data_IF_568759986924
#
_entry.id   IF_568759986924
#
_cell.length_a   1.000
_cell.length_b   1.000
_cell.length_c   1.000
_cell.angle_alpha   90.00
_cell.angle_beta   90.00
_cell.angle_gamma   90.00
#
_symmetry.space_group_name_H-M   'P 1'
#
loop_
_entity.id
_entity.type
_entity.pdbx_description
1 polymer ?
#
# COMPACT_ATOMS: atom_id res chain seq x y z
N UNK A 1 18.14 29.82 9.33
CA UNK A 1 19.53 29.64 9.92
C UNK A 1 19.74 28.21 10.51
N UNK A 2 18.32 27.75 11.21
CA UNK A 2 18.96 25.87 11.29
C UNK A 2 19.53 25.34 10.03
N UNK A 3 19.48 24.82 9.26
CA UNK A 3 20.01 24.25 8.36
C UNK A 3 21.39 24.62 8.43
N UNK A 4 22.37 25.67 8.56
CA UNK A 4 23.74 26.48 9.01
C UNK A 4 24.38 25.93 10.31
N UNK A 5 23.20 25.27 11.10
CA UNK A 5 23.73 24.67 12.17
C UNK A 5 23.95 23.29 12.38
N UNK A 6 23.30 22.66 11.68
CA UNK A 6 23.28 21.42 11.19
C UNK A 6 22.99 20.54 11.74
N UNK A 7 22.21 20.81 13.03
CA UNK A 7 21.40 19.75 14.38
C UNK A 7 19.96 19.87 13.74
N UNK A 8 20.12 18.45 13.83
CA UNK A 8 18.56 17.69 13.76
C UNK A 8 17.50 18.25 14.36
N UNK A 9 17.44 18.19 16.16
CA UNK A 9 16.57 18.71 16.66
C UNK A 9 16.15 20.34 16.44
N UNK A 10 16.57 20.97 15.64
CA UNK A 10 16.59 22.49 15.52
C UNK A 10 15.83 22.16 14.20
N UNK A 11 16.19 21.65 13.17
CA UNK A 11 15.88 21.41 12.20
C UNK A 11 14.60 20.25 11.72
N UNK A 12 14.24 19.78 12.65
CA UNK A 12 12.59 18.76 12.90
C UNK A 12 11.71 20.42 13.62
N UNK A 13 12.02 20.73 14.26
CA UNK A 13 11.56 21.87 15.06
C UNK A 13 10.83 22.77 13.91
N UNK A 14 12.07 23.48 13.32
CA UNK A 14 11.40 24.26 12.23
C UNK A 14 10.66 23.67 11.04
N UNK A 15 11.00 22.52 10.79
CA UNK A 15 10.26 21.81 9.84
C UNK A 15 8.34 21.58 10.05
N UNK A 16 8.77 20.84 11.32
CA UNK A 16 7.16 20.97 12.05
C UNK A 16 6.31 21.74 12.04
N UNK A 17 6.73 23.28 12.46
CA UNK A 17 6.46 24.72 12.86
C UNK A 17 6.12 25.50 11.40
N UNK A 18 6.36 24.73 10.37
CA UNK A 18 5.90 25.52 8.72
C UNK A 18 4.75 24.80 8.23
N UNK A 19 3.36 25.81 8.11
CA UNK A 19 2.54 24.97 7.79
C UNK A 19 2.12 24.71 6.28
N UNK A 20 1.47 23.95 6.07
CA UNK A 20 1.08 23.14 4.40
C UNK A 20 1.19 24.06 3.45
N UNK A 21 0.24 24.98 3.88
CA UNK A 21 0.02 26.25 2.36
C UNK A 21 1.64 27.32 2.19
N UNK A 22 2.26 26.95 2.97
CA UNK A 22 4.05 27.68 2.94
C UNK A 22 5.02 26.93 2.75
N UNK A 23 4.82 25.71 2.67
CA UNK A 23 5.73 24.43 2.11
C UNK A 23 6.13 24.81 0.43
N UNK A 24 5.29 25.17 -0.13
CA UNK A 24 5.17 25.52 -2.16
C UNK A 24 6.61 26.73 -2.18
N UNK A 25 6.05 28.12 -1.21
CA UNK A 25 6.93 28.94 -1.03
C UNK A 25 8.33 28.84 -0.52
N UNK A 26 8.46 28.35 0.13
CA UNK A 26 9.61 27.53 1.11
C UNK A 26 10.42 26.76 0.60
N UNK A 27 9.86 26.00 -0.45
CA UNK A 27 10.84 25.06 -1.36
C UNK A 27 11.28 25.65 -2.75
N UNK A 28 10.35 26.88 -3.15
CA UNK A 28 11.06 27.91 -4.11
C UNK A 28 12.45 28.39 -3.67
N UNK A 29 12.26 29.05 -2.65
CA UNK A 29 13.49 29.69 -2.23
C UNK A 29 14.33 28.92 -1.75
N UNK A 30 14.26 27.91 -1.56
CA UNK A 30 15.31 27.04 -1.23
C UNK A 30 16.35 27.13 -1.90
N UNK A 31 17.73 27.01 -1.25
CA UNK A 31 19.31 27.27 -1.00
C UNK A 31 19.87 25.91 -1.98
N UNK A 32 19.97 25.79 -3.42
CA UNK A 32 20.56 24.37 -4.03
C UNK A 32 21.44 23.92 -2.99
N UNK A 33 22.48 24.50 -2.11
CA UNK A 33 23.53 23.85 -1.67
C UNK A 33 23.50 23.16 -0.55
N UNK A 34 21.66 23.30 -0.02
CA UNK A 34 21.16 22.45 1.30
C UNK A 34 20.49 21.52 0.76
N UNK A 35 19.95 21.36 -0.57
CA UNK A 35 19.54 20.34 -0.90
C UNK A 35 20.20 18.60 -0.60
N UNK A 36 20.75 18.82 -0.92
CA UNK A 36 21.63 16.78 -0.48
C UNK A 36 21.06 16.60 0.60
N UNK A 37 21.51 17.88 1.58
CA UNK A 37 21.66 17.41 3.51
C UNK A 37 19.87 17.52 3.85
N UNK A 38 19.25 18.58 2.88
CA UNK A 38 17.63 18.19 3.20
C UNK A 38 17.25 17.01 2.87
N UNK A 39 17.20 17.03 1.94
CA UNK A 39 17.12 14.77 1.25
C UNK A 39 17.31 14.08 2.04
N UNK A 40 18.23 13.94 2.59
CA UNK A 40 19.02 12.92 3.58
C UNK A 40 17.98 13.17 4.99
N UNK A 41 18.01 14.37 5.29
CA UNK A 41 17.00 14.80 6.65
C UNK A 41 15.75 14.35 6.84
N UNK A 42 15.02 14.64 5.40
CA UNK A 42 13.51 13.87 4.79
C UNK A 42 13.65 12.87 5.01
N UNK A 43 14.81 12.27 4.43
CA UNK A 43 14.24 10.25 4.51
C UNK A 43 14.47 10.03 5.89
N UNK A 44 14.74 10.76 6.73
CA UNK A 44 15.23 10.18 8.37
C UNK A 44 13.86 10.43 8.61
N UNK A 45 13.77 11.90 8.63
CA UNK A 45 11.97 11.99 8.96
C UNK A 45 11.35 11.16 8.46
N UNK A 46 11.23 10.54 7.78
CA UNK A 46 9.90 10.06 6.99
C UNK A 46 9.99 8.21 7.48
N UNK A 47 10.92 8.16 7.92
CA UNK A 47 10.77 6.54 8.65
C UNK A 47 10.19 6.92 10.23
N UNK A 48 10.50 7.36 11.00
CA UNK A 48 10.28 8.40 12.72
C UNK A 48 9.34 8.71 12.34
N UNK A 49 8.36 9.46 11.77
CA UNK A 49 7.03 9.85 12.21
C UNK A 49 5.76 9.90 11.02
N UNK A 50 5.13 10.22 11.79
CA UNK A 50 4.19 9.20 11.03
C UNK A 50 2.72 10.71 10.11
N UNK A 51 4.10 11.65 9.78
CA UNK A 51 3.05 12.84 9.21
C UNK A 51 3.37 12.50 7.30
N UNK A 52 2.41 11.63 6.65
CA UNK A 52 3.08 11.49 5.58
C UNK A 52 2.61 12.32 4.33
N UNK A 53 1.58 12.85 4.49
CA UNK A 53 0.88 13.91 3.64
C UNK A 53 1.95 15.11 3.83
N UNK A 54 2.39 15.85 4.69
CA UNK A 54 2.95 16.88 5.02
C UNK A 54 4.28 16.64 4.48
N UNK A 55 5.33 15.31 4.54
CA UNK A 55 6.41 15.43 4.19
C UNK A 55 6.47 14.64 2.52
N UNK A 56 5.39 13.97 2.27
CA UNK A 56 5.05 13.89 0.83
C UNK A 56 4.68 15.16 0.05
N UNK A 57 4.24 16.16 0.44
CA UNK A 57 3.76 17.52 -0.13
C UNK A 57 5.46 18.01 -0.37
N UNK A 58 6.38 17.99 1.30
CA UNK A 58 7.72 18.24 0.72
C UNK A 58 8.35 18.04 -0.11
N UNK A 59 8.42 16.61 -0.67
CA UNK A 59 9.12 15.95 -1.42
C UNK A 59 9.11 16.56 -2.61
N UNK A 60 7.91 16.18 -3.18
CA UNK A 60 6.83 17.07 -4.20
C UNK A 60 7.04 18.02 -4.58
N UNK A 61 7.09 19.62 -4.00
CA UNK A 61 7.41 20.15 -4.09
C UNK A 61 8.89 20.54 -4.40
N UNK A 62 9.68 19.98 -3.55
CA UNK A 62 11.13 20.09 -3.56
C UNK A 62 11.32 19.32 -5.06
N UNK A 63 11.06 18.28 -5.37
CA UNK A 63 11.47 17.82 -6.33
C UNK A 63 11.10 18.33 -8.13
N UNK A 64 9.75 19.07 -8.00
CA UNK A 64 8.98 20.22 -8.94
C UNK A 64 9.88 21.19 -9.11
N UNK A 65 10.54 21.99 -7.88
CA UNK A 65 11.14 23.31 -8.01
C UNK A 65 12.81 22.98 -9.12
N UNK A 66 13.23 22.25 -7.90
CA UNK A 66 15.08 21.67 -7.88
C UNK A 66 15.27 20.54 -9.04
N UNK A 67 14.08 20.30 -9.55
CA UNK A 67 14.16 19.14 -11.17
C UNK A 67 15.30 19.46 -11.83
N UNK A 68 15.37 20.35 -12.32
CA UNK A 68 16.76 20.69 -13.33
C UNK A 68 17.80 20.62 -12.77
N UNK A 69 18.30 21.29 -11.57
CA UNK A 69 19.09 21.11 -10.71
C UNK A 69 19.51 19.43 -9.98
N UNK A 70 18.91 18.55 -10.11
CA UNK A 70 18.23 17.28 -9.83
C UNK A 70 19.18 16.61 -10.90
N UNK A 71 18.97 16.70 -12.09
CA UNK A 71 19.21 16.23 -13.15
C UNK A 71 21.15 16.54 -13.50
N UNK A 72 21.27 17.93 -13.46
CA UNK A 72 22.65 18.11 -13.77
C UNK A 72 23.78 17.62 -12.59
N UNK A 73 22.95 17.56 -11.05
CA UNK A 73 24.43 16.94 -10.04
C UNK A 73 23.88 15.95 -9.48
N UNK A 74 23.10 14.76 -10.48
CA UNK A 74 22.57 13.91 -10.54
C UNK A 74 23.30 12.48 -9.55
N UNK A 75 24.55 12.42 -9.80
CA UNK A 75 25.74 12.09 -9.90
C UNK A 75 26.08 11.65 -8.03
N UNK A 76 26.23 13.18 -7.56
CA UNK A 76 26.43 13.75 -6.46
C UNK A 76 25.34 13.52 -5.02
N UNK A 77 24.06 13.46 -5.81
CA UNK A 77 22.63 13.02 -5.14
C UNK A 77 22.06 12.04 -5.06
N UNK A 78 22.62 10.96 -5.59
CA UNK A 78 22.00 9.30 -6.90
C UNK A 78 21.81 8.71 -5.04
N UNK A 79 22.67 8.61 -4.13
CA UNK A 79 22.92 7.95 -2.60
C UNK A 79 21.40 8.59 -2.30
N UNK A 80 21.76 10.13 -1.55
CA UNK A 80 19.91 10.65 -1.16
C UNK A 80 19.02 9.90 -1.49
N UNK A 81 18.48 10.65 -2.93
CA UNK A 81 17.54 10.38 -3.83
C UNK A 81 16.80 8.44 -3.75
N UNK A 82 18.39 7.59 -3.58
CA UNK A 82 17.74 6.42 -3.56
C UNK A 82 17.31 5.81 -2.32
N UNK A 83 17.92 6.79 -1.75
CA UNK A 83 17.50 6.42 0.35
C UNK A 83 15.84 6.57 0.43
N UNK A 84 15.44 7.69 -0.21
CA UNK A 84 14.56 8.55 -0.26
C UNK A 84 13.70 7.66 -0.93
N UNK A 85 13.43 6.84 -2.17
CA UNK A 85 12.83 6.47 -2.87
C UNK A 85 12.44 4.65 -2.44
N UNK A 86 13.37 4.32 -1.38
CA UNK A 86 13.21 3.34 -0.88
C UNK A 86 12.50 3.77 0.35
N UNK A 87 12.92 4.54 1.10
CA UNK A 87 11.84 5.10 2.09
C UNK A 87 10.40 4.59 1.80
N UNK A 88 9.99 5.56 0.61
CA UNK A 88 8.84 5.71 0.09
C UNK A 88 7.86 4.60 -0.53
N UNK A 89 8.68 3.85 -1.34
CA UNK A 89 8.56 2.75 -1.77
C UNK A 89 8.00 1.57 -0.60
N UNK A 90 8.88 1.67 0.29
CA UNK A 90 8.62 0.77 1.65
C UNK A 90 7.64 0.71 2.79
N UNK A 91 7.11 2.22 2.80
CA UNK A 91 5.51 2.57 3.67
C UNK A 91 5.06 2.16 2.31
N UNK A 92 4.80 2.78 1.00
CA UNK A 92 3.63 2.98 0.26
C UNK A 92 3.38 1.31 0.38
N UNK A 93 4.34 0.07 -0.09
CA UNK A 93 3.79 -1.14 0.17
C UNK A 93 3.33 -1.86 0.94
N UNK A 94 3.70 -1.20 2.10
CA UNK A 94 2.82 -1.14 3.79
C UNK A 94 1.77 -0.75 3.85
N UNK A 95 1.61 0.73 3.62
CA UNK A 95 0.19 0.92 3.32
C UNK A 95 -0.98 0.28 2.67
N UNK A 96 -0.20 -0.05 1.48
CA UNK A 96 -1.12 -0.53 -0.03
C UNK A 96 -1.28 -1.78 1.15
N UNK A 97 -1.17 -2.64 1.24
CA UNK A 97 -1.44 -4.06 1.86
C UNK A 97 -2.22 -3.58 2.95
N UNK A 98 -2.17 -3.23 3.87
CA UNK A 98 -3.48 -3.28 5.10
C UNK A 98 -4.52 -1.99 4.47
N UNK A 99 -4.16 -1.45 3.35
CA UNK A 99 -5.16 -0.38 2.62
C UNK A 99 -5.98 -1.96 1.64
N UNK A 100 -5.62 -2.93 1.29
CA UNK A 100 -6.15 -3.43 0.47
C UNK A 100 -6.84 -4.83 1.25
N UNK A 101 -6.05 -5.31 2.40
CA UNK A 101 -7.03 -6.01 3.32
C UNK A 101 -8.12 -5.78 3.77
N UNK A 102 -7.99 -4.65 4.20
CA UNK A 102 -9.24 -3.72 4.85
C UNK A 102 -10.50 -3.93 3.64
N UNK A 103 -10.28 -3.23 2.51
CA UNK A 103 -11.24 -3.25 1.37
C UNK A 103 -11.64 -4.45 0.81
N UNK A 104 -10.83 -5.39 1.11
CA UNK A 104 -11.44 -6.56 0.28
C UNK A 104 -11.98 -7.03 1.83
N UNK A 105 -12.20 -6.97 3.00
CA UNK A 105 -12.78 -7.26 4.16
C UNK A 105 -14.03 -7.18 4.13
N UNK A 106 -14.17 -5.46 3.73
CA UNK A 106 -15.26 -4.60 4.35
C UNK A 106 -16.26 -4.98 2.86
N UNK A 107 -15.56 -5.19 2.08
CA UNK A 107 -16.30 -5.58 0.20
C UNK A 107 -17.01 -7.15 0.96
N UNK A 108 -16.46 -8.16 1.67
CA UNK A 108 -16.74 -9.65 2.20
C UNK A 108 -18.14 -9.33 2.80
N UNK A 109 -17.63 -8.34 4.18
CA UNK A 109 -19.05 -7.78 4.38
C UNK A 109 -19.97 -7.44 4.22
N UNK A 110 -19.83 -6.45 3.64
CA UNK A 110 -20.94 -5.61 2.57
C UNK A 110 -21.82 -6.96 1.92
N UNK A 111 -21.10 -7.95 0.99
CA UNK A 111 -22.01 -9.12 0.76
C UNK A 111 -22.51 -9.98 1.42
N UNK A 112 -21.75 -10.57 2.22
CA UNK A 112 -22.41 -11.19 3.77
C UNK A 112 -23.68 -10.19 4.35
N UNK A 113 -23.47 -9.27 4.76
CA UNK A 113 -25.08 -8.48 4.72
C UNK A 113 -26.11 -8.65 4.31
N UNK A 114 -25.67 -8.28 2.68
CA UNK A 114 -27.00 -8.09 1.69
C UNK A 114 -27.25 -9.50 1.65
N UNK A 115 -26.34 -10.08 1.54
CA UNK A 115 -27.34 -11.83 1.56
C UNK A 115 -27.78 -11.95 3.09
N UNK A 116 -27.54 -11.85 4.03
CA UNK A 116 -28.33 -12.10 5.40
C UNK A 116 -29.82 -11.55 5.29
N UNK A 117 -29.84 -10.16 5.01
CA UNK A 117 -30.79 -9.12 4.54
C UNK A 117 -31.80 -10.08 3.77
N UNK A 118 -31.44 -10.34 2.16
CA UNK A 118 -32.09 -11.46 1.36
C UNK A 118 -32.43 -13.11 2.51
N UNK A 119 -31.75 -13.72 2.81
CA UNK A 119 -32.12 -14.38 3.97
C UNK A 119 -33.05 -13.83 5.18
N UNK A 120 -33.40 -13.42 5.57
CA UNK A 120 -34.12 -12.33 6.61
C UNK A 120 -35.41 -12.11 5.67
N UNK A 121 -35.49 -11.21 4.43
CA UNK A 121 -36.42 -11.14 3.72
C UNK A 121 -37.93 -12.62 3.34
N UNK A 122 -36.61 -13.47 2.75
CA UNK A 122 -37.21 -14.88 3.36
C UNK A 122 -37.70 -15.55 3.91
N UNK A 123 -37.24 -15.55 5.56
CA UNK A 123 -37.60 -15.83 6.56
C UNK A 123 -38.86 -14.94 7.38
N UNK A 124 -38.84 -13.94 6.79
CA UNK A 124 -40.11 -13.42 7.06
C UNK A 124 -41.44 -13.77 6.48
N UNK A 125 -40.87 -14.02 5.40
CA UNK A 125 -42.19 -14.81 4.50
C UNK A 125 -42.70 -16.14 4.79
N UNK A 126 -41.71 -16.95 5.58
CA UNK A 126 -41.83 -18.11 5.88
C UNK A 126 -42.49 -18.28 7.33
N UNK A 127 -42.46 -17.00 7.82
CA UNK A 127 -42.97 -17.11 9.56
C UNK A 127 -44.20 -16.33 9.71
N UNK A 128 -44.60 -15.92 8.27
CA UNK A 128 -46.20 -15.51 8.46
C UNK A 128 -47.19 -16.61 8.18
N UNK A 129 -46.88 -18.19 8.03
CA UNK A 129 -47.53 -19.43 7.26
C UNK A 129 -47.17 -20.49 8.83
N UNK A 130 -47.92 -20.82 9.75
CA UNK A 130 -47.53 -22.00 10.29
C UNK A 130 -49.15 -22.09 10.76
N UNK A 131 -49.41 -22.80 11.52
CA UNK A 131 -49.48 -23.86 10.67
C UNK A 131 -50.48 -25.05 10.81
N UNK A 132 -50.88 -25.94 9.45
CA UNK A 132 -52.24 -26.97 9.72
C UNK A 132 -51.63 -27.86 9.31
N UNK A 133 -51.24 -29.27 10.04
CA UNK A 133 -51.37 -30.58 10.06
C UNK A 133 -52.51 -31.00 9.26
N UNK A 134 -51.85 -32.39 8.72
CA UNK A 134 -52.23 -33.47 8.91
C UNK A 134 -51.28 -34.17 7.40
N UNK A 135 -50.63 -35.04 6.99
CA UNK A 135 -50.09 -36.79 6.53
C UNK A 135 -50.12 -36.28 5.24
N UNK A 136 -48.80 -37.03 4.87
CA UNK A 136 -48.11 -38.33 4.92
C UNK A 136 -47.03 -38.27 3.75
N UNK A 137 -45.90 -38.83 5.04
CA UNK A 137 -44.84 -39.80 3.55
C UNK A 137 -44.91 -39.45 1.68
N UNK A 138 -43.34 -39.08 1.62
CA UNK A 138 -42.81 -39.80 0.66
C UNK A 138 -41.05 -39.39 0.29
N UNK A 139 -40.42 -40.63 1.16
CA UNK A 139 -39.43 -41.28 0.13
C UNK A 139 -38.13 -39.86 -0.48
N UNK A 140 -36.93 -39.52 0.44
CA UNK A 140 -35.75 -39.09 -0.07
C UNK A 140 -34.60 -40.76 0.41
N UNK A 141 -34.43 -41.16 -0.51
CA UNK A 141 -33.22 -42.13 -0.92
C UNK A 141 -32.81 -41.82 -1.90
N UNK A 142 -31.25 -41.69 -1.16
CA UNK A 142 -30.14 -42.17 -2.03
C UNK A 142 -29.54 -40.97 -3.45
N UNK A 143 -28.25 -40.42 -3.13
CA UNK A 143 -27.33 -40.86 -3.59
C UNK A 143 -26.00 -39.69 -2.70
N UNK A 144 -24.70 -40.63 -2.76
CA UNK A 144 -23.84 -40.58 -2.24
C UNK A 144 -22.68 -41.66 -2.55
N UNK A 145 -22.20 -41.71 -3.46
CA UNK A 145 -20.60 -41.90 -4.12
C UNK A 145 -19.61 -41.08 -3.92
N UNK A 146 -18.84 -41.31 -3.62
CA UNK A 146 -17.24 -40.51 -3.33
C UNK A 146 -16.55 -40.50 -4.60
N UNK A 147 -15.64 -39.27 -4.40
CA UNK A 147 -14.36 -39.25 -5.26
C UNK A 147 -13.34 -38.21 -4.53
N UNK A 148 -12.77 -39.32 -3.88
CA UNK A 148 -11.32 -38.95 -3.43
C UNK A 148 -10.24 -38.63 -4.86
N UNK A 149 -9.87 -37.35 -4.81
CA UNK A 149 -9.02 -36.81 -5.67
C UNK A 149 -7.15 -36.45 -4.41
N UNK A 150 -6.95 -37.66 -4.96
CA UNK A 150 -5.43 -37.82 -4.29
C UNK A 150 -4.48 -36.65 -5.17
N UNK A 151 -4.15 -35.69 -5.06
CA UNK A 151 -2.64 -35.06 -5.72
C UNK A 151 -1.64 -35.03 -4.74
N UNK A 152 -0.74 -35.81 -5.22
CA UNK A 152 1.09 -36.13 -4.93
C UNK A 152 1.67 -34.82 -4.78
N UNK A 153 1.90 -34.58 -3.85
CA UNK A 153 3.13 -33.63 -3.39
C UNK A 153 4.80 -34.26 -4.23
N UNK A 154 5.11 -33.71 -5.28
CA UNK A 154 6.29 -33.42 -5.39
C UNK A 154 7.17 -32.44 -5.60
N UNK A 155 7.92 -31.55 -4.76
CA UNK A 155 8.52 -30.27 -4.66
C UNK A 155 9.95 -31.31 -4.57
N UNK A 156 10.83 -30.76 -5.60
CA UNK A 156 12.54 -30.45 -5.66
C UNK A 156 12.58 -29.86 -6.56
N UNK A 157 12.80 -28.52 -6.40
CA UNK A 157 14.12 -27.54 -7.46
C UNK A 157 15.13 -28.15 -7.20
N UNK A 158 16.35 -27.76 -7.79
CA UNK A 158 16.84 -26.43 -8.97
C UNK A 158 17.65 -27.09 -9.61
N UNK A 159 18.19 -26.59 -11.29
CA UNK A 159 19.36 -26.26 -11.66
C UNK A 159 19.24 -25.19 -12.78
N UNK A 160 19.84 -24.01 -13.03
CA UNK A 160 20.37 -23.38 -13.72
C UNK A 160 20.51 -23.50 -14.91
N UNK A 161 20.41 -22.27 -15.59
CA UNK A 161 21.70 -22.01 -17.01
C UNK A 161 21.74 -22.72 -17.93
N UNK A 162 21.47 -22.47 -19.43
CA UNK A 162 21.86 -22.28 -20.77
C UNK A 162 21.36 -22.23 -22.22
N UNK A 163 21.45 -21.07 -22.52
CA UNK A 163 21.37 -20.30 -23.92
C UNK A 163 20.17 -20.27 -24.37
N UNK A 164 19.56 -19.65 -25.32
CA UNK A 164 19.50 -18.56 -26.22
C UNK A 164 20.83 -19.36 -27.43
N UNK A 165 20.02 -19.46 -28.66
CA UNK A 165 20.03 -19.54 -29.97
C UNK A 165 19.53 -20.75 -30.32
N UNK A 166 19.08 -21.00 -31.39
CA UNK A 166 19.04 -20.51 -32.64
C UNK A 166 17.46 -20.63 -33.37
N UNK A 167 16.83 -19.59 -33.43
CA UNK A 167 15.38 -19.56 -34.66
C UNK A 167 16.13 -18.70 -36.00
N UNK A 168 16.41 -19.47 -37.17
CA UNK A 168 16.84 -18.74 -38.47
C UNK A 168 16.79 -19.92 -39.21
N UNK A 169 15.03 -20.18 -39.83
CA UNK A 169 14.95 -20.63 -41.51
C UNK A 169 15.14 -18.92 -42.23
#
# INVERSE_FOLDING_TARGET
MSLKLNEKSIIEEVFESIPIDNIAFVCHEFPQYYLKNFIKFISYIFERKPHLEFQMSWILYLLTYHGKFFKTNSLAMIESLRNLQKCIAQNYNNLSQVCDDNKYTLDYFEQISIFNIEKQEVNVKVEKEEPTTDSEEEENEEDGEEEEEEEEEEQQQPLRNKKIKSNKN
#
